data_IF_035359322990
#
_entry.id   IF_035359322990
#
_cell.length_a   1.000
_cell.length_b   1.000
_cell.length_c   1.000
_cell.angle_alpha   90.00
_cell.angle_beta   90.00
_cell.angle_gamma   90.00
#
_symmetry.space_group_name_H-M   'P 1'
#
loop_
_entity.id
_entity.type
_entity.pdbx_description
1 polymer ?
#
# COMPACT_ATOMS: atom_id res chain seq x y z
N UNK A 1 -13.19 4.11 -55.77
CA UNK A 1 -14.22 3.43 -55.10
C UNK A 1 -13.61 2.52 -53.55
N UNK A 2 -12.39 2.75 -53.65
CA UNK A 2 -11.48 2.36 -52.13
C UNK A 2 -11.48 3.52 -51.28
N UNK A 3 -11.44 4.41 -51.31
CA UNK A 3 -11.88 5.90 -51.06
C UNK A 3 -12.55 5.82 -49.84
N UNK A 4 -13.90 5.46 -50.81
CA UNK A 4 -15.27 5.68 -50.19
C UNK A 4 -15.41 3.95 -49.10
N UNK A 5 -14.91 2.71 -49.56
CA UNK A 5 -15.05 1.72 -48.61
C UNK A 5 -14.13 1.91 -47.09
N UNK A 6 -12.85 2.94 -47.03
CA UNK A 6 -12.52 3.13 -46.29
C UNK A 6 -12.88 3.86 -45.09
N UNK A 7 -14.11 4.92 -45.49
CA UNK A 7 -14.79 6.06 -44.85
C UNK A 7 -15.75 4.93 -44.45
N UNK A 8 -16.56 3.55 -44.88
CA UNK A 8 -17.59 3.06 -44.48
C UNK A 8 -16.89 2.42 -43.23
N UNK A 9 -15.58 1.71 -43.66
CA UNK A 9 -15.26 0.91 -42.48
C UNK A 9 -14.53 1.75 -41.26
N UNK A 10 -14.05 3.00 -40.99
CA UNK A 10 -13.97 4.05 -40.13
C UNK A 10 -15.22 4.31 -39.39
N UNK A 11 -16.21 4.68 -40.07
CA UNK A 11 -17.89 4.70 -39.48
C UNK A 11 -18.06 3.45 -39.05
N UNK A 12 -18.23 2.53 -39.06
CA UNK A 12 -18.97 1.48 -38.93
C UNK A 12 -17.89 0.67 -37.61
N UNK A 13 -16.44 0.85 -37.49
CA UNK A 13 -15.65 0.90 -36.35
C UNK A 13 -15.91 1.60 -35.25
N UNK A 14 -16.06 3.01 -35.38
CA UNK A 14 -16.25 3.86 -34.44
C UNK A 14 -18.05 4.20 -33.83
N UNK A 15 -19.09 3.47 -34.59
CA UNK A 15 -20.25 3.03 -34.04
C UNK A 15 -19.68 1.77 -32.92
N UNK A 16 -19.61 0.42 -33.47
CA UNK A 16 -18.55 -0.04 -32.75
C UNK A 16 -18.20 -0.12 -31.44
N UNK A 17 -17.28 0.65 -30.80
CA UNK A 17 -16.65 1.27 -30.15
C UNK A 17 -17.17 1.86 -29.32
N UNK A 18 -18.07 2.99 -29.75
CA UNK A 18 -19.37 3.70 -28.83
C UNK A 18 -20.44 2.45 -28.58
N UNK A 19 -20.28 1.93 -28.68
CA UNK A 19 -21.83 0.98 -28.15
C UNK A 19 -20.70 -0.40 -27.46
N UNK A 20 -19.45 -0.63 -27.52
CA UNK A 20 -18.89 -1.20 -26.40
C UNK A 20 -18.69 -0.54 -25.05
N UNK A 21 -18.49 0.91 -24.65
CA UNK A 21 -18.44 1.59 -23.92
C UNK A 21 -19.44 1.95 -23.54
N UNK A 22 -20.85 1.81 -24.12
CA UNK A 22 -21.95 2.23 -23.56
C UNK A 22 -22.38 0.93 -22.65
N UNK A 23 -22.11 0.01 -23.10
CA UNK A 23 -22.32 -1.10 -22.70
C UNK A 23 -21.39 -1.49 -21.71
N UNK A 24 -20.54 -1.40 -21.19
CA UNK A 24 -19.36 -1.03 -20.48
C UNK A 24 -20.16 -0.77 -18.93
N UNK A 25 -20.60 0.66 -20.01
CA UNK A 25 -20.94 1.54 -18.85
C UNK A 25 -22.14 1.01 -17.47
N UNK A 26 -23.31 0.54 -19.01
CA UNK A 26 -24.01 0.05 -18.57
C UNK A 26 -23.80 -0.92 -17.40
N UNK A 27 -23.15 -1.85 -17.30
CA UNK A 27 -22.74 -2.94 -16.45
C UNK A 27 -22.03 -2.81 -15.50
N UNK A 28 -21.25 -1.39 -15.10
CA UNK A 28 -20.97 -0.54 -13.89
C UNK A 28 -21.92 0.27 -13.18
N UNK A 29 -23.06 0.44 -13.63
CA UNK A 29 -24.03 1.54 -13.05
C UNK A 29 -24.87 0.40 -12.51
N UNK A 30 -25.09 -0.59 -13.38
CA UNK A 30 -25.91 -1.54 -12.84
C UNK A 30 -25.38 -2.69 -11.31
N UNK A 31 -24.08 -2.96 -11.29
CA UNK A 31 -23.24 -2.94 -10.26
C UNK A 31 -23.44 -2.41 -9.22
N UNK A 32 -23.55 -0.61 -9.32
CA UNK A 32 -23.14 0.29 -8.67
C UNK A 32 -24.91 0.60 -7.79
N UNK A 33 -26.16 -0.15 -9.01
CA UNK A 33 -27.16 0.57 -8.19
C UNK A 33 -27.56 -0.89 -7.33
N UNK A 34 -27.15 -1.99 -6.99
CA UNK A 34 -27.28 -3.11 -6.36
C UNK A 34 -26.64 -2.68 -4.93
N UNK A 35 -25.79 -1.67 -5.07
CA UNK A 35 -25.20 -1.44 -3.52
C UNK A 35 -26.26 -0.32 -2.77
N UNK A 36 -27.20 0.28 -3.62
CA UNK A 36 -28.00 1.33 -3.01
C UNK A 36 -29.02 1.06 -2.76
N UNK A 37 -29.60 -0.44 -2.84
CA UNK A 37 -30.75 -0.93 -2.67
C UNK A 37 -30.80 -0.75 -0.95
N UNK A 38 -31.76 -0.03 -0.73
CA UNK A 38 -31.99 0.27 1.01
C UNK A 38 -32.33 -1.23 1.07
N UNK A 39 -31.60 -1.52 2.74
CA UNK A 39 -31.72 -2.61 3.56
C UNK A 39 -33.02 -2.92 4.01
N UNK A 40 -34.17 -4.34 3.18
CA UNK A 40 -34.66 -4.64 3.54
C UNK A 40 -35.13 -4.23 4.85
N UNK A 41 -36.52 -3.93 5.68
CA UNK A 41 -36.64 -3.17 6.88
C UNK A 41 -36.62 -5.03 7.70
N UNK A 42 -35.41 -5.04 8.86
CA UNK A 42 -35.14 -5.75 10.03
C UNK A 42 -36.52 -5.81 10.11
N UNK A 43 -37.49 -7.24 10.11
CA UNK A 43 -38.38 -7.76 10.78
C UNK A 43 -37.52 -8.03 11.76
N UNK A 44 -37.86 -7.47 12.77
CA UNK A 44 -37.70 -7.87 14.30
C UNK A 44 -38.47 -9.11 14.19
N UNK A 45 -37.58 -10.26 13.80
CA UNK A 45 -37.93 -11.56 14.47
C UNK A 45 -38.29 -11.73 15.94
N UNK A 46 -39.15 -11.68 16.91
CA UNK A 46 -39.19 -12.02 18.19
C UNK A 46 -38.71 -13.35 18.39
N UNK A 47 -37.85 -13.37 19.19
CA UNK A 47 -37.14 -14.74 19.52
C UNK A 47 -38.35 -15.68 20.16
N UNK A 48 -39.01 -16.48 19.11
CA UNK A 48 -39.17 -17.90 19.93
C UNK A 48 -38.06 -18.73 21.05
N UNK A 49 -38.56 -18.78 22.13
CA UNK A 49 -37.71 -19.39 22.77
C UNK A 49 -37.24 -20.28 22.57
N UNK A 50 -35.99 -20.70 22.37
CA UNK A 50 -34.74 -21.71 21.98
C UNK A 50 -34.14 -22.31 23.61
N UNK A 51 -35.44 -23.47 23.79
CA UNK A 51 -34.61 -23.64 25.22
C UNK A 51 -33.25 -24.47 25.27
N UNK A 52 -32.30 -23.94 26.26
CA UNK A 52 -31.08 -24.32 26.24
C UNK A 52 -30.36 -25.74 26.16
N UNK A 53 -31.18 -26.86 25.80
CA UNK A 53 -30.48 -28.35 26.47
C UNK A 53 -30.09 -28.83 25.27
N UNK A 54 -29.49 -28.46 24.04
CA UNK A 54 -29.27 -29.25 23.21
C UNK A 54 -27.82 -28.93 22.53
N UNK A 55 -26.57 -27.93 23.05
CA UNK A 55 -25.86 -27.65 22.86
C UNK A 55 -24.40 -28.14 23.50
N UNK A 56 -24.56 -29.32 24.13
CA UNK A 56 -23.41 -29.99 24.71
C UNK A 56 -23.17 -31.54 24.42
N UNK A 57 -22.69 -31.51 22.97
CA UNK A 57 -22.60 -32.77 22.40
C UNK A 57 -20.92 -32.80 21.24
N UNK A 58 -19.71 -32.02 21.71
CA UNK A 58 -18.88 -32.09 21.12
C UNK A 58 -17.67 -33.05 22.50
N UNK A 59 -17.29 -34.20 21.97
CA UNK A 59 -16.05 -34.70 23.01
C UNK A 59 -14.78 -34.69 22.44
N UNK A 60 -13.75 -34.31 23.64
CA UNK A 60 -12.77 -33.78 23.53
C UNK A 60 -11.40 -35.47 23.13
N UNK A 61 -11.10 -35.84 22.00
CA UNK A 61 -10.10 -36.83 21.97
C UNK A 61 -9.20 -36.42 20.96
N UNK A 62 -8.07 -35.78 20.96
CA UNK A 62 -6.98 -35.98 19.98
C UNK A 62 -6.49 -35.11 19.86
N UNK A 63 -5.23 -34.58 21.13
CA UNK A 63 -4.01 -34.15 21.50
C UNK A 63 -2.80 -34.75 21.81
N UNK A 64 -2.55 -35.57 20.51
CA UNK A 64 -0.86 -36.01 20.81
C UNK A 64 -0.57 -35.95 19.86
N UNK A 65 0.33 -34.90 18.69
CA UNK A 65 1.93 -34.80 18.39
C UNK A 65 2.25 -33.66 18.44
N UNK A 66 3.78 -34.76 18.85
CA UNK A 66 5.10 -33.99 18.21
C UNK A 66 6.14 -32.64 18.86
N UNK A 67 6.68 -33.15 20.18
CA UNK A 67 7.89 -31.96 20.00
C UNK A 67 9.48 -32.15 19.40
N UNK A 68 9.66 -31.66 18.44
CA UNK A 68 10.73 -32.32 18.26
C UNK A 68 12.28 -30.82 18.70
N UNK A 69 13.15 -31.43 19.31
CA UNK A 69 14.27 -30.50 19.91
C UNK A 69 15.16 -30.20 18.77
N UNK A 70 15.92 -29.05 18.21
CA UNK A 70 17.15 -29.24 18.68
C UNK A 70 17.90 -27.45 18.94
N UNK A 71 19.40 -27.89 20.11
CA UNK A 71 20.52 -27.29 19.56
C UNK A 71 20.62 -25.85 19.60
N UNK A 72 21.39 -25.58 21.03
CA UNK A 72 22.33 -24.40 20.85
C UNK A 72 23.96 -24.42 19.76
N UNK A 73 24.28 -23.37 19.36
CA UNK A 73 25.22 -23.21 19.87
C UNK A 73 26.30 -21.54 19.73
N UNK A 74 26.45 -21.05 20.66
CA UNK A 74 27.60 -19.52 21.02
C UNK A 74 28.13 -18.47 19.52
N UNK A 75 27.89 -17.51 20.11
CA UNK A 75 29.28 -16.70 20.38
C UNK A 75 29.70 -15.78 18.90
N UNK A 76 30.45 -15.29 19.27
CA UNK A 76 30.92 -13.18 20.03
C UNK A 76 31.28 -12.28 18.91
N UNK A 77 31.04 -11.27 20.00
CA UNK A 77 31.94 -10.21 19.97
C UNK A 77 31.92 -8.94 18.50
N UNK A 78 31.88 -8.07 18.10
CA UNK A 78 32.86 -6.96 17.85
C UNK A 78 33.00 -5.60 18.22
N UNK A 79 34.28 -4.70 18.22
CA UNK A 79 33.49 -3.47 19.58
C UNK A 79 33.39 -2.33 18.82
N UNK A 80 33.53 -1.35 20.30
CA UNK A 80 33.40 -0.13 19.88
C UNK A 80 34.44 0.81 18.92
N UNK A 81 34.03 1.92 18.47
CA UNK A 81 34.65 2.84 17.76
C UNK A 81 34.44 4.67 17.94
N UNK A 82 34.36 5.31 19.11
CA UNK A 82 34.38 6.59 18.94
C UNK A 82 34.72 7.86 18.23
N UNK A 83 34.41 8.64 17.24
CA UNK A 83 35.16 9.85 17.24
C UNK A 83 34.01 10.82 16.48
N UNK A 84 33.46 11.76 17.23
CA UNK A 84 34.31 13.33 17.42
C UNK A 84 34.37 14.10 15.89
N UNK A 85 33.66 15.21 16.21
CA UNK A 85 34.24 15.90 15.21
C UNK A 85 32.95 17.26 15.05
N UNK A 86 33.48 18.16 15.86
CA UNK A 86 32.56 19.29 16.02
C UNK A 86 32.45 20.43 15.02
N UNK A 87 32.00 21.31 14.27
CA UNK A 87 32.06 22.79 13.68
C UNK A 87 30.37 23.49 13.93
N UNK A 88 29.66 23.97 14.26
CA UNK A 88 30.15 25.38 14.80
C UNK A 88 30.27 26.42 13.26
N UNK A 89 29.17 27.02 12.83
CA UNK A 89 29.38 27.79 11.99
C UNK A 89 27.79 28.73 11.94
N UNK A 90 28.48 30.02 12.87
CA UNK A 90 27.35 30.86 13.37
C UNK A 90 27.18 32.20 12.16
N UNK A 91 25.93 32.32 11.29
CA UNK A 91 25.75 33.23 10.58
C UNK A 91 24.99 34.37 10.79
N UNK A 92 24.71 35.27 11.48
CA UNK A 92 23.85 36.61 11.97
C UNK A 92 22.45 37.41 11.30
N UNK A 93 21.54 37.51 11.67
CA UNK A 93 21.03 38.83 11.56
C UNK A 93 20.33 38.77 10.05
N UNK A 94 19.09 39.96 10.61
CA UNK A 94 18.07 40.44 11.29
C UNK A 94 16.88 40.78 10.12
N UNK A 95 16.17 42.03 10.90
CA UNK A 95 14.56 40.94 10.17
C UNK A 95 13.61 42.27 9.25
N UNK A 96 12.55 41.89 9.34
CA UNK A 96 11.45 43.28 8.86
C UNK A 96 10.16 42.10 8.59
N UNK A 97 9.24 42.79 9.63
CA UNK A 97 7.67 43.07 9.72
C UNK A 97 7.21 43.29 8.88
N UNK A 98 5.56 43.01 8.06
CA UNK A 98 4.53 43.53 8.42
C UNK A 98 3.81 42.77 7.17
N UNK A 99 2.96 41.45 8.20
CA UNK A 99 1.17 41.38 7.31
C UNK A 99 0.65 42.96 7.05
N UNK A 100 -0.33 42.73 6.40
CA UNK A 100 -1.78 42.05 6.57
C UNK A 100 -2.73 41.75 5.68
N UNK A 101 -3.60 40.72 6.58
CA UNK A 101 -4.56 39.53 6.17
C UNK A 101 -5.78 40.61 6.02
N UNK A 102 -6.93 39.68 6.02
CA UNK A 102 -7.55 38.63 5.55
C UNK A 102 -8.36 38.91 4.78
N UNK A 103 -8.65 37.61 3.96
CA UNK A 103 -9.82 37.46 2.86
C UNK A 103 -10.15 35.99 3.39
N UNK A 104 -11.25 36.16 4.01
CA UNK A 104 -12.08 34.94 4.50
C UNK A 104 -12.34 34.07 2.93
N UNK A 105 -11.56 32.68 2.99
CA UNK A 105 -12.56 31.37 2.05
C UNK A 105 -12.32 30.19 3.13
N UNK A 106 -12.91 29.25 3.03
CA UNK A 106 -13.05 28.13 4.25
C UNK A 106 -12.32 26.58 3.80
N UNK A 107 -10.64 27.22 3.57
CA UNK A 107 -9.60 26.12 2.82
C UNK A 107 -8.90 25.55 4.09
N UNK A 108 -10.06 24.63 4.84
CA UNK A 108 -9.50 23.70 6.35
C UNK A 108 -9.93 22.18 5.72
N UNK A 109 -10.35 21.85 4.63
CA UNK A 109 -10.79 20.50 3.77
C UNK A 109 -9.63 20.00 2.89
N UNK A 110 -9.01 20.72 2.12
CA UNK A 110 -8.38 20.53 0.95
C UNK A 110 -7.04 20.06 0.62
N UNK A 111 -6.00 19.99 1.74
CA UNK A 111 -5.06 19.64 1.74
C UNK A 111 -4.28 18.08 1.66
N UNK A 112 -5.01 17.38 2.37
CA UNK A 112 -5.12 15.85 2.38
C UNK A 112 -5.77 15.32 1.77
N UNK A 113 -6.26 15.65 1.00
CA UNK A 113 -7.03 14.86 -0.52
C UNK A 113 -6.74 15.47 -1.57
N UNK A 114 -6.35 16.59 -1.43
CA UNK A 114 -5.26 17.19 -3.04
C UNK A 114 -4.14 16.16 -3.20
N UNK A 115 -3.57 15.69 -2.52
CA UNK A 115 -2.42 14.99 -3.14
C UNK A 115 -2.60 13.86 -4.09
N UNK A 116 -3.40 13.10 -3.68
CA UNK A 116 -4.07 12.17 -5.19
C UNK A 116 -4.30 12.85 -6.11
N UNK A 117 -5.41 13.94 -6.46
CA UNK A 117 -5.13 14.63 -7.60
C UNK A 117 -4.14 14.97 -8.36
N UNK A 118 -2.94 15.46 -7.19
CA UNK A 118 -1.97 16.27 -7.73
C UNK A 118 -0.51 15.29 -8.21
N UNK A 119 -0.94 13.95 -7.56
CA UNK A 119 -0.09 12.86 -8.26
C UNK A 119 -0.33 12.30 -9.71
N UNK A 120 -1.84 12.21 -9.16
CA UNK A 120 -2.31 11.92 -10.70
C UNK A 120 -2.05 12.58 -11.94
N UNK A 121 -2.19 13.88 -11.99
CA UNK A 121 -2.26 15.33 -12.56
C UNK A 121 -0.59 15.29 -13.32
N UNK A 122 0.31 14.88 -12.37
CA UNK A 122 1.94 14.47 -12.55
C UNK A 122 2.00 13.38 -13.40
N UNK A 123 1.54 12.19 -13.00
CA UNK A 123 1.81 11.28 -13.28
C UNK A 123 1.20 11.18 -14.98
N UNK A 124 0.18 11.59 -15.15
CA UNK A 124 -0.63 12.28 -17.01
C UNK A 124 0.50 12.89 -17.42
N UNK A 125 1.20 13.70 -16.63
CA UNK A 125 2.31 14.30 -17.75
C UNK A 125 3.70 13.79 -17.12
N UNK A 126 3.62 12.76 -17.17
CA UNK A 126 5.15 11.57 -17.16
C UNK A 126 6.24 11.85 -16.50
N UNK A 127 5.57 13.05 -15.17
CA UNK A 127 6.40 13.18 -14.46
C UNK A 127 6.35 12.20 -12.80
N UNK A 128 6.91 11.29 -13.69
CA UNK A 128 7.00 10.45 -12.34
C UNK A 128 7.43 10.07 -11.00
N UNK A 129 9.28 11.21 -10.85
CA UNK A 129 9.56 11.20 -9.95
C UNK A 129 8.68 12.48 -8.57
N UNK A 130 8.29 13.52 -9.37
CA UNK A 130 6.89 14.29 -8.78
C UNK A 130 6.18 13.81 -8.31
N UNK A 131 5.41 13.30 -9.33
CA UNK A 131 3.79 12.28 -8.95
C UNK A 131 4.68 11.23 -7.13
N UNK A 132 5.44 10.52 -7.46
CA UNK A 132 5.95 9.90 -6.12
C UNK A 132 6.15 10.34 -4.98
N UNK A 133 6.71 12.06 -5.14
CA UNK A 133 7.23 12.56 -4.29
C UNK A 133 5.80 13.17 -3.27
N UNK A 134 5.07 13.79 -4.49
CA UNK A 134 3.79 13.66 -3.76
C UNK A 134 2.67 12.87 -2.65
N UNK A 135 3.44 11.39 -3.03
CA UNK A 135 2.44 10.57 -2.20
C UNK A 135 3.29 10.09 -0.81
N UNK A 136 4.69 10.74 -0.83
CA UNK A 136 5.75 10.65 0.12
C UNK A 136 4.84 10.92 2.01
N UNK A 137 4.00 11.96 1.86
CA UNK A 137 3.74 12.99 3.32
C UNK A 137 2.35 12.16 3.85
N UNK A 138 1.78 11.38 2.33
CA UNK A 138 0.65 10.47 3.07
C UNK A 138 0.58 9.07 3.11
N UNK A 139 2.21 8.23 3.57
CA UNK A 139 2.64 7.42 2.89
C UNK A 139 2.48 7.11 5.07
N UNK A 140 2.03 6.12 5.58
CA UNK A 140 1.78 4.52 5.27
C UNK A 140 0.78 4.14 4.83
N UNK A 141 -0.22 5.41 4.35
CA UNK A 141 -1.76 5.21 4.24
C UNK A 141 -1.82 3.95 3.08
N UNK A 142 -2.70 3.13 3.14
CA UNK A 142 -3.05 1.86 2.14
C UNK A 142 -3.18 2.56 0.35
N UNK A 143 -3.87 4.02 0.52
CA UNK A 143 -4.56 4.97 -0.92
C UNK A 143 -3.03 5.16 -0.85
N UNK A 144 -1.71 6.24 -0.54
CA UNK A 144 -0.75 6.39 -0.76
C UNK A 144 0.13 5.27 -1.29
N UNK A 145 0.38 4.11 -1.00
CA UNK A 145 0.71 2.51 -1.66
C UNK A 145 0.12 2.45 -2.56
N UNK A 146 -0.92 2.33 -3.15
CA UNK A 146 -2.06 2.13 -4.46
C UNK A 146 -1.29 2.38 -5.23
N UNK A 147 -1.24 4.36 -4.96
CA UNK A 147 -0.72 4.91 -6.12
C UNK A 147 0.41 5.11 -6.61
N UNK A 148 1.12 5.10 -5.45
CA UNK A 148 2.81 4.94 -6.01
C UNK A 148 2.84 3.73 -6.63
N UNK A 149 2.70 2.42 -6.51
CA UNK A 149 2.71 1.07 -7.39
C UNK A 149 2.15 1.66 -8.43
N UNK A 150 0.62 2.33 -8.49
CA UNK A 150 0.42 2.66 -10.09
C UNK A 150 1.40 3.43 -11.19
N UNK A 151 2.05 4.08 -10.67
CA UNK A 151 2.99 5.40 -10.60
C UNK A 151 4.04 4.97 -11.25
N UNK A 152 4.33 3.89 -10.45
CA UNK A 152 5.83 2.73 -10.91
C UNK A 152 5.60 1.63 -11.94
N UNK A 153 4.26 1.54 -11.92
CA UNK A 153 3.79 0.80 -13.17
C UNK A 153 3.82 1.39 -14.30
N UNK A 154 3.42 2.88 -14.26
CA UNK A 154 3.39 3.84 -15.86
C UNK A 154 4.50 4.31 -16.13
N UNK A 155 5.84 4.42 -14.72
CA UNK A 155 7.15 4.19 -15.46
C UNK A 155 7.71 3.26 -16.36
N UNK A 156 7.38 1.99 -15.79
CA UNK A 156 7.67 0.73 -16.06
C UNK A 156 7.84 0.43 -17.41
N UNK A 157 6.57 0.82 -17.71
CA UNK A 157 5.87 0.64 -19.15
C UNK A 157 6.72 1.95 -19.91
N UNK A 158 7.04 3.27 -19.28
CA UNK A 158 7.48 4.18 -20.11
C UNK A 158 8.93 3.50 -20.19
N UNK A 159 9.44 3.44 -19.53
CA UNK A 159 10.69 3.12 -19.71
C UNK A 159 10.95 1.08 -20.85
N UNK A 160 10.36 0.05 -20.70
CA UNK A 160 10.26 -0.79 -21.94
C UNK A 160 10.28 0.25 -23.20
N UNK A 161 8.92 0.77 -23.31
CA UNK A 161 8.89 1.90 -24.37
C UNK A 161 9.78 2.23 -24.85
N UNK A 162 10.84 3.08 -24.33
CA UNK A 162 11.87 3.39 -24.35
C UNK A 162 13.16 2.46 -24.52
N UNK A 163 13.10 1.16 -24.37
CA UNK A 163 14.32 0.07 -24.46
C UNK A 163 15.33 0.03 -23.00
N UNK A 164 14.63 1.30 -21.99
CA UNK A 164 16.15 1.43 -20.70
C UNK A 164 15.66 0.30 -19.89
N UNK A 165 16.43 0.09 -19.14
CA UNK A 165 16.23 -0.72 -17.84
C UNK A 165 15.06 -0.55 -17.29
N UNK A 166 14.28 -1.77 -16.74
CA UNK A 166 13.12 -0.81 -15.17
C UNK A 166 13.51 -1.62 -14.27
N UNK A 167 14.64 -2.57 -13.81
CA UNK A 167 15.01 -2.48 -13.29
C UNK A 167 14.80 -1.95 -11.50
N UNK A 168 15.69 -1.04 -11.48
CA UNK A 168 15.49 0.40 -10.00
C UNK A 168 13.66 0.31 -10.19
N UNK A 169 13.31 0.59 -11.11
CA UNK A 169 11.78 1.10 -10.58
C UNK A 169 10.90 -0.33 -10.10
N UNK A 170 11.59 -1.78 -10.47
CA UNK A 170 10.63 -2.62 -10.27
C UNK A 170 10.99 -2.95 -8.75
N UNK A 171 12.44 -2.87 -8.65
CA UNK A 171 12.98 -2.90 -7.25
C UNK A 171 12.07 -1.80 -6.00
N UNK A 172 11.66 -0.63 -6.67
CA UNK A 172 11.03 0.07 -5.67
C UNK A 172 9.67 -0.20 -5.60
N UNK A 173 8.93 -0.48 -6.72
CA UNK A 173 7.59 -1.45 -6.51
C UNK A 173 7.27 -1.80 -5.72
N UNK A 174 8.76 -3.46 -5.95
CA UNK A 174 8.60 -4.38 -4.92
C UNK A 174 8.94 -3.77 -3.11
N UNK A 175 9.72 -2.88 -3.19
CA UNK A 175 9.39 -2.14 -2.02
C UNK A 175 8.45 -1.19 -1.24
N UNK A 176 7.41 -0.85 -1.97
CA UNK A 176 6.32 -0.55 -1.57
C UNK A 176 5.55 -1.24 -0.96
N UNK A 177 5.30 -2.30 -2.77
CA UNK A 177 4.26 -3.29 -1.76
C UNK A 177 4.61 -4.74 -0.74
N UNK A 178 6.08 -4.92 -0.12
CA UNK A 178 6.45 -4.84 1.25
C UNK A 178 6.07 -4.30 1.87
N UNK A 179 6.37 -3.05 1.99
CA UNK A 179 6.40 -1.97 3.00
C UNK A 179 4.42 -1.69 3.39
N UNK A 180 3.84 -1.88 2.25
CA UNK A 180 2.40 -1.97 2.88
C UNK A 180 1.88 -3.58 3.32
N UNK A 181 2.58 -4.54 2.87
CA UNK A 181 2.28 -5.57 3.66
C UNK A 181 2.76 -5.63 5.14
N UNK A 182 3.86 -5.02 5.24
CA UNK A 182 4.37 -4.70 6.65
C UNK A 182 3.25 -3.72 7.65
N UNK A 183 2.95 -2.91 6.56
CA UNK A 183 1.78 -1.92 7.45
C UNK A 183 -0.03 -2.74 7.92
N UNK A 184 -0.01 -3.61 6.33
CA UNK A 184 -1.28 -3.29 6.67
C UNK A 184 -2.11 -5.15 6.36
N UNK A 185 -0.96 -5.73 6.41
CA UNK A 185 -0.90 -7.45 6.10
C UNK A 185 -2.30 -7.73 7.36
N UNK A 186 -3.03 -8.43 6.84
CA UNK A 186 -4.16 -9.33 6.85
C UNK A 186 -3.11 -10.71 7.93
N UNK A 187 -3.28 -11.33 9.04
CA UNK A 187 -3.24 -12.78 9.43
C UNK A 187 -1.75 -12.64 9.69
N UNK A 188 -0.59 -11.55 9.51
CA UNK A 188 0.51 -11.62 9.96
C UNK A 188 0.37 -11.62 11.89
N UNK A 189 1.41 -12.32 12.34
CA UNK A 189 1.72 -11.72 13.44
C UNK A 189 1.41 -10.11 14.16
N UNK A 190 -0.10 -10.49 15.03
CA UNK A 190 -0.44 -9.29 15.65
C UNK A 190 -1.52 -8.19 14.74
N UNK A 191 -2.04 -7.58 15.78
CA UNK A 191 -3.34 -7.05 15.13
C UNK A 191 -2.52 -5.97 14.16
N UNK A 192 -3.42 -5.44 13.15
CA UNK A 192 -2.90 -3.93 12.24
C UNK A 192 -3.11 -2.95 12.91
N UNK A 193 -2.70 -1.96 12.59
CA UNK A 193 -2.63 -0.53 13.32
C UNK A 193 -3.73 0.02 13.10
N UNK A 194 -4.56 0.87 14.00
CA UNK A 194 -5.32 1.53 13.48
C UNK A 194 -5.65 2.88 12.65
N UNK A 195 -6.05 3.03 11.74
CA UNK A 195 -5.59 4.30 10.81
C UNK A 195 -5.39 5.71 11.86
N UNK A 196 -5.84 5.67 12.90
CA UNK A 196 -5.19 6.84 13.47
C UNK A 196 -3.76 6.84 14.64
N UNK A 197 -3.19 5.44 14.45
CA UNK A 197 -2.03 5.20 14.87
C UNK A 197 -1.08 4.94 13.53
N UNK A 198 -1.56 5.12 12.21
CA UNK A 198 -0.89 4.94 10.99
C UNK A 198 -0.52 6.97 10.75
N UNK A 199 -1.25 7.68 10.84
CA UNK A 199 -0.70 8.74 10.71
C UNK A 199 0.16 9.50 11.03
N UNK A 200 0.51 8.91 12.30
CA UNK A 200 1.06 9.58 13.82
C UNK A 200 2.54 8.36 12.89
N UNK A 201 2.88 7.42 12.45
CA UNK A 201 3.94 6.99 11.82
C UNK A 201 4.78 8.09 11.12
N UNK A 202 6.09 8.13 11.23
CA UNK A 202 7.07 9.12 10.57
C UNK A 202 7.52 7.45 9.76
N UNK A 203 6.94 7.83 8.24
CA UNK A 203 7.53 6.78 7.24
C UNK A 203 8.49 6.67 6.80
N UNK A 204 9.53 8.01 6.62
CA UNK A 204 10.55 8.18 6.49
C UNK A 204 11.94 7.02 6.96
N UNK A 205 11.41 6.84 8.57
CA UNK A 205 12.21 5.75 9.43
C UNK A 205 11.96 4.24 8.83
N UNK A 206 11.44 4.17 7.87
CA UNK A 206 11.06 2.60 7.57
C UNK A 206 11.48 3.06 6.02
N UNK A 207 12.15 3.39 5.30
CA UNK A 207 12.16 3.24 3.58
C UNK A 207 13.41 2.50 4.12
N UNK A 208 14.29 2.66 5.06
CA UNK A 208 15.66 1.49 4.98
C UNK A 208 15.25 0.08 5.41
N UNK A 209 14.10 -0.18 5.89
CA UNK A 209 13.54 -1.49 6.23
C UNK A 209 13.99 -2.62 5.14
N UNK A 210 14.96 -3.69 5.38
CA UNK A 210 15.69 -4.60 4.59
C UNK A 210 14.25 -5.44 4.06
N UNK A 211 14.21 -5.77 2.36
CA UNK A 211 13.32 -6.44 1.92
C UNK A 211 13.65 -8.08 1.52
N UNK A 212 13.96 -8.66 1.79
CA UNK A 212 15.26 -9.63 1.26
C UNK A 212 14.02 -10.95 0.16
N UNK A 213 13.93 -10.08 -1.24
CA UNK A 213 13.26 -10.82 -1.99
C UNK A 213 13.44 -12.60 -1.97
N UNK A 214 13.95 -13.21 -1.39
CA UNK A 214 14.53 -14.85 -1.58
C UNK A 214 13.52 -14.79 -0.17
N UNK A 215 13.40 -14.57 0.47
CA UNK A 215 13.02 -15.09 1.72
C UNK A 215 11.62 -14.65 1.77
N UNK A 216 11.23 -13.53 1.33
CA UNK A 216 10.03 -12.52 1.73
C UNK A 216 9.13 -12.86 0.62
N UNK A 217 9.42 -13.13 -0.90
CA UNK A 217 8.67 -13.36 -1.84
C UNK A 217 7.72 -12.69 -2.35
N UNK A 218 6.85 -12.90 -3.25
CA UNK A 218 5.67 -12.09 -3.86
C UNK A 218 4.30 -12.54 -3.34
N UNK A 219 3.57 -14.30 -2.85
CA UNK A 219 2.88 -14.52 -2.59
C UNK A 219 1.58 -13.47 -1.71
N UNK A 220 2.12 -13.10 -0.52
CA UNK A 220 1.97 -12.24 0.44
C UNK A 220 1.70 -10.56 0.40
N UNK A 221 2.37 -10.43 -0.79
CA UNK A 221 2.23 -9.14 -1.52
C UNK A 221 0.78 -8.42 -2.47
N UNK A 222 -0.42 -8.19 -1.68
CA UNK A 222 -1.29 -7.76 -2.16
C UNK A 222 -1.48 -6.66 -3.35
N UNK A 223 -0.21 -5.92 -3.23
CA UNK A 223 -0.37 -4.62 -4.33
C UNK A 223 0.63 -5.17 -5.43
N UNK A 224 1.00 -6.19 -5.52
CA UNK A 224 1.46 -7.00 -6.95
C UNK A 224 0.42 -7.05 -8.16
N UNK A 225 0.66 -7.08 -9.25
CA UNK A 225 0.05 -7.96 -10.46
C UNK A 225 0.71 -8.99 -10.69
N UNK A 226 -0.20 -10.03 -11.20
CA UNK A 226 0.05 -11.33 -12.01
C UNK A 226 1.94 -10.98 -13.02
N UNK A 227 1.47 -9.23 -13.84
CA UNK A 227 2.74 -8.89 -14.31
C UNK A 227 4.02 -8.26 -13.66
N UNK A 228 3.57 -7.82 -12.66
CA UNK A 228 4.34 -7.40 -11.94
C UNK A 228 5.43 -8.60 -11.76
N UNK A 229 4.84 -10.00 -11.12
CA UNK A 229 5.53 -10.72 -10.28
C UNK A 229 6.02 -11.84 -11.54
N UNK A 230 5.50 -12.29 -12.83
CA UNK A 230 6.76 -12.50 -13.29
C UNK A 230 7.42 -11.62 -14.41
N UNK A 231 7.69 -10.06 -13.94
CA UNK A 231 9.18 -9.27 -14.29
C UNK A 231 9.63 -9.55 -13.38
N UNK A 232 9.50 -9.88 -11.92
CA UNK A 232 10.48 -10.04 -10.70
C UNK A 232 11.28 -11.62 -10.98
N UNK A 233 10.48 -12.48 -11.23
CA UNK A 233 10.81 -13.79 -11.82
C UNK A 233 11.48 -13.72 -12.62
N UNK A 234 11.52 -13.01 -13.29
CA UNK A 234 12.49 -12.83 -15.25
C UNK A 234 13.96 -12.04 -14.36
N UNK A 235 13.92 -11.10 -13.78
CA UNK A 235 14.91 -10.39 -13.17
C UNK A 235 15.65 -10.98 -12.26
N UNK A 236 14.82 -11.42 -10.89
CA UNK A 236 15.62 -12.29 -9.46
C UNK A 236 15.51 -13.60 -9.71
N UNK A 237 14.74 -14.38 -10.34
CA UNK A 237 14.55 -15.72 -10.26
C UNK A 237 13.51 -15.94 -9.57
N UNK A 238 13.16 -17.27 -9.25
CA UNK A 238 12.15 -17.93 -8.11
C UNK A 238 12.45 -17.58 -6.61
N UNK A 239 12.23 -17.05 -6.14
CA UNK A 239 12.18 -17.14 -4.09
C UNK A 239 11.79 -18.04 -3.84
N UNK A 240 13.09 -18.17 -2.56
CA UNK A 240 12.95 -19.61 -1.70
C UNK A 240 11.86 -19.73 -1.18
N UNK A 241 10.92 -18.83 -0.66
CA UNK A 241 10.38 -19.00 0.40
C UNK A 241 8.95 -17.96 0.15
N UNK A 242 8.41 -17.75 0.52
CA UNK A 242 7.16 -16.46 0.65
C UNK A 242 6.61 -16.42 2.12
N UNK A 243 6.73 -14.82 2.85
CA UNK A 243 6.85 -14.80 4.18
C UNK A 243 6.13 -13.54 4.12
N UNK A 244 5.38 -12.94 5.47
CA UNK A 244 5.20 -11.56 5.87
C UNK A 244 6.33 -11.18 5.81
N UNK A 245 6.03 -9.58 5.74
CA UNK A 245 6.97 -8.42 6.04
C UNK A 245 7.08 -8.34 7.53
N UNK A 246 6.56 -8.98 8.55
CA UNK A 246 6.43 -9.04 9.80
C UNK A 246 6.83 -9.76 10.30
N UNK A 247 7.25 -11.10 9.56
CA UNK A 247 7.34 -11.95 10.23
C UNK A 247 9.02 -11.65 10.03
N UNK A 248 9.66 -11.22 9.11
CA UNK A 248 11.02 -11.09 8.84
C UNK A 248 11.61 -9.58 9.81
N UNK A 249 10.99 -8.82 9.95
CA UNK A 249 10.94 -7.96 11.00
C UNK A 249 10.29 -8.11 12.62
N UNK A 250 10.27 -8.78 13.21
CA UNK A 250 9.60 -8.82 14.36
C UNK A 250 9.82 -7.78 15.40
N UNK A 251 10.67 -7.33 15.49
CA UNK A 251 11.37 -6.39 16.91
C UNK A 251 10.80 -4.73 16.25
N UNK A 252 11.14 -4.46 14.83
CA UNK A 252 10.72 -3.50 14.61
C UNK A 252 9.01 -3.38 14.55
N UNK A 253 8.41 -4.44 14.10
CA UNK A 253 6.89 -4.48 14.59
C UNK A 253 6.36 -3.94 15.73
N UNK A 254 7.14 -4.63 16.73
CA UNK A 254 7.10 -4.43 18.66
C UNK A 254 7.28 -3.38 19.06
N UNK A 255 8.11 -2.52 17.89
CA UNK A 255 8.24 -1.25 18.61
C UNK A 255 7.69 0.07 18.41
N UNK A 256 7.05 -0.14 17.13
CA UNK A 256 6.04 0.34 16.30
C UNK A 256 4.98 -0.10 17.25
N UNK A 257 4.74 -0.80 17.82
CA UNK A 257 3.36 -1.24 18.19
C UNK A 257 3.39 -0.69 20.36
N UNK A 258 4.12 -0.30 20.25
CA UNK A 258 5.55 -0.26 22.03
C UNK A 258 4.73 1.28 21.79
N UNK A 259 5.33 1.74 20.63
CA UNK A 259 4.84 3.49 20.54
C UNK A 259 3.64 3.58 20.42
N UNK A 260 2.44 3.21 20.50
CA UNK A 260 1.14 3.28 20.23
C UNK A 260 0.57 3.21 21.61
N UNK A 261 1.03 2.58 22.43
CA UNK A 261 0.38 1.61 23.40
C UNK A 261 0.30 3.03 25.07
N UNK A 262 1.28 3.54 24.65
CA UNK A 262 1.72 4.74 25.44
C UNK A 262 0.24 5.70 25.70
N UNK A 263 -0.43 5.59 27.04
CA UNK A 263 -1.60 6.59 27.44
C UNK A 263 -0.89 8.41 27.20
N UNK A 264 -1.10 9.25 26.17
CA UNK A 264 -0.98 10.08 26.61
C UNK A 264 -1.93 10.46 27.45
N UNK A 265 -1.53 10.62 29.09
CA UNK A 265 -2.27 11.08 30.08
C UNK A 265 -2.20 12.79 29.57
N UNK A 266 -2.87 13.40 29.41
CA UNK A 266 -3.47 14.85 29.22
C UNK A 266 -3.91 15.57 29.92
#
# INVERSE_FOLDING_TARGET
>A
MILAGLIFLAIALLILIVWALHRNQQQHNAESADRNVPLPPLELRESEDVSAEDILGIEPEDLLSSQATPATPATPATPATAARGASTSEFPGKPAVASPSPSTTPASVSAAENWLEESKALQQQERFDAALAVCVPALPQMGAFRQACQILRARIRAERKARKSSEESLGTLYHYAALADFFHARGAAGKPLSPAALKRVNFHDWQTLENPYQMLGYEQLALLTKTDIKALQELWGEPQAHTHMRALHPHAWQSLQSDQSLPHDS
#
